data_IF_160601914687
#
_entry.id   IF_160601914687
#
_cell.length_a   1.000
_cell.length_b   1.000
_cell.length_c   1.000
_cell.angle_alpha   90.00
_cell.angle_beta   90.00
_cell.angle_gamma   90.00
#
_symmetry.space_group_name_H-M   'P 1'
#
loop_
_entity.id
_entity.type
_entity.pdbx_description
1 polymer ?
#
# COMPACT_ATOMS: atom_id res chain seq x y z
N UNK A 1 -10.21 10.55 -14.12
CA UNK A 1 -9.95 11.55 -13.37
C UNK A 1 -8.60 11.03 -12.77
N UNK A 2 -7.35 11.08 -12.37
CA UNK A 2 -6.58 10.45 -11.54
C UNK A 2 -6.03 11.04 -10.54
N UNK A 3 -6.85 10.17 -9.23
CA UNK A 3 -6.83 10.42 -7.97
C UNK A 3 -5.57 11.32 -7.88
N UNK A 4 -4.78 12.70 -7.76
CA UNK A 4 -3.65 13.33 -7.18
C UNK A 4 -3.84 13.13 -5.45
N UNK A 5 -3.49 12.11 -5.11
CA UNK A 5 -3.10 11.68 -3.55
C UNK A 5 -1.94 13.11 -2.98
N UNK A 6 -2.54 13.87 -2.33
CA UNK A 6 -1.35 14.93 -1.82
C UNK A 6 -0.89 14.22 -0.40
N UNK A 7 0.64 14.97 -0.54
CA UNK A 7 1.56 14.70 0.37
C UNK A 7 0.75 15.11 1.70
N UNK A 8 0.05 15.51 2.00
CA UNK A 8 -0.83 16.13 3.03
C UNK A 8 -1.84 15.23 3.63
N UNK A 9 -2.43 14.63 2.48
CA UNK A 9 -3.31 13.00 2.63
C UNK A 9 -2.24 11.94 2.94
N UNK A 10 -1.64 11.72 2.52
CA UNK A 10 -0.57 10.57 3.01
C UNK A 10 -0.29 10.64 4.55
N UNK A 11 0.64 11.62 4.73
CA UNK A 11 0.74 12.25 6.07
C UNK A 11 -0.22 11.90 6.85
N UNK A 12 -1.23 12.31 6.54
CA UNK A 12 -2.40 12.01 7.33
C UNK A 12 -3.13 10.44 7.95
N UNK A 13 -2.70 10.18 6.60
CA UNK A 13 -3.11 8.44 7.02
C UNK A 13 -2.20 7.85 7.85
N UNK A 14 -1.05 8.32 7.64
CA UNK A 14 0.56 7.89 8.21
C UNK A 14 0.16 7.92 9.93
N UNK A 15 -0.21 9.54 10.12
CA UNK A 15 -0.49 9.55 11.64
C UNK A 15 -2.11 9.26 12.35
N UNK A 16 -2.90 9.17 11.51
CA UNK A 16 -4.53 8.15 11.36
C UNK A 16 -4.25 6.96 12.01
N UNK A 17 -3.60 6.24 11.20
CA UNK A 17 -3.38 4.79 11.10
C UNK A 17 -2.18 4.48 12.46
N UNK A 18 -1.11 4.84 12.65
CA UNK A 18 -0.11 5.41 13.57
C UNK A 18 -1.03 5.54 15.29
N UNK A 19 -2.20 6.41 15.18
CA UNK A 19 -2.77 6.81 16.59
C UNK A 19 -3.84 5.59 16.76
N UNK A 20 -4.17 5.30 15.91
CA UNK A 20 -5.26 3.70 16.21
C UNK A 20 -4.26 2.73 16.33
N UNK A 21 -3.52 2.16 15.75
CA UNK A 21 -2.54 1.15 16.28
C UNK A 21 -2.21 1.47 17.85
N UNK A 22 -1.71 2.51 18.01
CA UNK A 22 -1.47 2.61 19.41
C UNK A 22 -2.58 2.39 20.62
N UNK A 23 -4.19 3.09 20.02
CA UNK A 23 -5.74 3.10 20.82
C UNK A 23 -5.79 1.14 20.73
N UNK A 24 -5.53 0.79 19.45
CA UNK A 24 -5.99 -0.51 19.50
C UNK A 24 -4.92 -1.68 20.52
N UNK A 25 -3.25 -0.89 20.72
CA UNK A 25 -2.84 -1.48 21.83
C UNK A 25 -3.20 -1.45 23.17
N UNK A 26 -3.72 0.02 23.69
CA UNK A 26 -3.38 0.07 24.50
C UNK A 26 -5.41 -0.74 25.27
N UNK A 27 -6.18 -0.64 24.02
CA UNK A 27 -7.58 -1.24 24.28
C UNK A 27 -7.09 -2.79 24.62
N UNK A 28 -6.39 -3.68 23.71
CA UNK A 28 -6.02 -5.13 24.40
C UNK A 28 -5.41 -4.89 25.58
N UNK A 29 -4.45 -4.47 25.82
CA UNK A 29 -3.86 -4.42 27.02
C UNK A 29 -4.82 -4.02 27.96
N UNK A 30 -5.95 -3.22 28.36
CA UNK A 30 -7.19 -2.67 28.87
C UNK A 30 -8.28 -3.99 29.31
N UNK A 31 -8.21 -4.67 28.00
CA UNK A 31 -8.98 -6.00 27.91
C UNK A 31 -8.04 -6.38 28.77
N UNK A 32 -7.11 -7.39 28.74
CA UNK A 32 -6.40 -7.92 29.53
C UNK A 32 -6.28 -8.15 30.75
N UNK A 33 -6.08 -6.54 31.31
CA UNK A 33 -6.08 -6.21 32.75
C UNK A 33 -7.08 -6.49 33.21
N UNK A 34 -8.37 -5.89 32.81
CA UNK A 34 -9.72 -5.20 33.99
C UNK A 34 -10.84 -6.22 33.05
N UNK A 35 -10.79 -6.75 32.44
CA UNK A 35 -11.88 -7.90 31.59
C UNK A 35 -11.79 -8.89 31.76
N UNK A 36 -10.73 -9.64 32.58
CA UNK A 36 -10.20 -11.18 32.65
C UNK A 36 -10.14 -11.70 31.17
N UNK A 37 -9.52 -10.85 30.12
CA UNK A 37 -9.39 -11.34 29.06
C UNK A 37 -8.35 -12.55 29.01
N UNK A 38 -8.57 -14.02 28.67
CA UNK A 38 -7.57 -14.95 28.40
C UNK A 38 -6.04 -14.33 27.91
N UNK A 39 -6.20 -13.75 26.94
CA UNK A 39 -5.08 -13.42 25.70
C UNK A 39 -5.55 -12.15 25.28
N UNK A 40 -4.36 -11.63 24.89
CA UNK A 40 -3.51 -10.22 24.19
C UNK A 40 -4.24 -10.18 22.86
N UNK A 41 -5.17 -9.91 22.49
CA UNK A 41 -5.82 -10.01 21.16
C UNK A 41 -4.99 -8.66 20.21
N UNK A 42 -4.09 -9.06 19.37
CA UNK A 42 -3.51 -7.91 18.67
C UNK A 42 -3.34 -7.81 17.46
N UNK A 43 -4.86 -8.47 16.88
CA UNK A 43 -5.20 -8.39 15.88
C UNK A 43 -5.48 -7.12 14.98
N UNK A 44 -6.44 -5.88 15.62
CA UNK A 44 -6.18 -4.65 15.40
C UNK A 44 -4.73 -3.89 15.29
N UNK A 45 -3.96 -4.06 15.92
CA UNK A 45 -2.68 -3.70 16.30
C UNK A 45 -2.13 -3.80 14.90
N UNK A 46 -2.44 -5.20 14.46
CA UNK A 46 -1.72 -5.62 13.61
C UNK A 46 -2.21 -5.29 11.80
N UNK A 47 -3.37 -4.84 12.26
CA UNK A 47 -3.78 -4.47 10.87
C UNK A 47 -3.65 -2.77 10.57
N UNK A 48 -3.76 -2.16 11.31
CA UNK A 48 -3.24 -0.32 11.25
C UNK A 48 -1.63 -0.54 11.99
N UNK A 49 -0.67 -1.39 11.78
CA UNK A 49 0.57 -1.18 11.87
C UNK A 49 1.06 -1.57 10.06
N UNK A 50 0.24 -2.44 9.70
CA UNK A 50 0.10 -2.90 8.30
C UNK A 50 -0.26 -1.61 7.17
N UNK A 51 -1.03 -1.33 7.73
CA UNK A 51 -2.21 -0.11 7.07
C UNK A 51 -0.77 1.89 7.26
N UNK A 52 -0.42 1.57 8.29
CA UNK A 52 0.60 2.47 9.10
C UNK A 52 2.03 2.55 7.45
N UNK A 53 2.63 1.52 7.93
CA UNK A 53 3.51 0.81 6.77
C UNK A 53 3.06 0.91 5.34
N UNK A 54 2.15 0.78 4.78
CA UNK A 54 1.66 1.21 3.22
C UNK A 54 1.51 2.71 3.38
N UNK A 55 1.38 3.38 4.16
CA UNK A 55 1.24 4.81 4.32
C UNK A 55 2.59 5.41 4.16
N UNK A 56 3.65 4.66 5.38
CA UNK A 56 5.06 4.83 5.12
C UNK A 56 5.43 5.16 4.01
N UNK A 57 5.52 3.84 2.79
CA UNK A 57 5.91 3.47 1.39
C UNK A 57 5.18 3.49 0.71
N UNK A 58 4.17 4.66 0.50
CA UNK A 58 3.15 4.42 -0.62
C UNK A 58 3.99 4.97 -1.60
N UNK A 59 4.84 6.25 -1.66
CA UNK A 59 6.12 7.01 -2.85
C UNK A 59 6.67 5.52 -3.50
N UNK A 60 7.26 4.59 -2.83
CA UNK A 60 8.03 3.16 -2.63
C UNK A 60 7.46 2.60 -3.69
N UNK A 61 5.72 2.35 -3.57
CA UNK A 61 4.75 1.48 -4.22
C UNK A 61 4.69 1.70 -5.11
N UNK A 62 4.68 3.41 -5.35
CA UNK A 62 4.03 3.99 -6.27
C UNK A 62 5.27 3.75 -7.44
N UNK A 63 6.40 4.54 -7.09
CA UNK A 63 7.06 4.24 -8.44
C UNK A 63 7.55 2.82 -8.42
N UNK A 64 7.23 1.71 -7.53
CA UNK A 64 7.62 0.50 -8.31
C UNK A 64 6.43 0.36 -9.21
N UNK A 65 5.28 0.48 -8.81
CA UNK A 65 4.23 0.68 -9.84
C UNK A 65 3.96 1.11 -11.46
N UNK A 66 4.68 2.19 -11.09
CA UNK A 66 4.98 3.24 -12.70
C UNK A 66 6.11 2.68 -13.41
N UNK A 67 6.97 1.75 -12.71
CA UNK A 67 8.15 1.26 -13.43
C UNK A 67 7.46 -0.18 -14.15
N UNK A 68 6.96 -1.13 -13.34
CA UNK A 68 6.71 -2.46 -13.74
C UNK A 68 5.89 -1.44 -15.20
N UNK A 69 4.68 -0.85 -15.12
CA UNK A 69 3.84 -0.18 -15.85
C UNK A 69 4.61 0.34 -17.07
N UNK A 70 5.72 0.87 -16.84
CA UNK A 70 6.56 1.16 -18.54
C UNK A 70 7.60 0.13 -19.09
N UNK A 71 7.67 -0.93 -18.50
CA UNK A 71 8.66 -1.91 -18.85
C UNK A 71 7.29 -3.03 -19.30
N UNK A 72 6.02 -2.92 -19.16
CA UNK A 72 4.90 -3.51 -19.83
C UNK A 72 4.78 -2.63 -20.90
N UNK A 73 4.88 -1.15 -20.88
CA UNK A 73 4.21 -0.56 -21.96
C UNK A 73 5.40 -0.95 -23.02
N UNK A 74 6.44 -1.07 -23.19
CA UNK A 74 7.85 -1.41 -23.96
C UNK A 74 7.58 -2.16 -24.39
N UNK A 75 7.68 -3.18 -23.56
CA UNK A 75 7.55 -4.90 -24.23
C UNK A 75 6.61 -4.93 -25.29
N UNK A 76 4.96 -3.93 -24.94
CA UNK A 76 3.63 -4.08 -25.54
C UNK A 76 4.20 -3.36 -26.98
N UNK A 77 4.86 -2.35 -27.25
CA UNK A 77 5.47 -1.59 -28.09
C UNK A 77 6.28 -2.34 -29.41
N UNK A 78 7.18 -3.25 -28.45
CA UNK A 78 8.18 -4.23 -29.46
C UNK A 78 7.16 -5.18 -29.79
N UNK A 79 5.88 -5.86 -29.60
CA UNK A 79 5.37 -7.15 -29.93
C UNK A 79 4.93 -6.11 -31.56
N UNK A 80 4.08 -4.80 -31.27
CA UNK A 80 3.72 -4.43 -31.88
C UNK A 80 4.61 -3.88 -33.32
N UNK A 81 6.14 -3.43 -33.08
CA UNK A 81 6.97 -3.27 -34.04
C UNK A 81 6.94 -4.56 -34.85
N UNK A 82 7.07 -5.38 -34.20
CA UNK A 82 7.23 -6.88 -34.83
C UNK A 82 6.77 -7.24 -35.70
N UNK A 83 5.15 -7.08 -35.29
CA UNK A 83 3.89 -7.45 -36.10
C UNK A 83 3.95 -6.10 -37.55
N UNK A 84 4.52 -5.18 -37.15
CA UNK A 84 4.59 -4.56 -38.29
C UNK A 84 5.41 -4.58 -39.27
N UNK A 85 6.48 -5.11 -38.78
CA UNK A 85 7.57 -5.42 -39.41
C UNK A 85 7.28 -6.68 -40.35
N UNK A 86 6.61 -8.06 -40.04
CA UNK A 86 6.41 -8.76 -40.32
C UNK A 86 5.44 -8.79 -41.67
N UNK A 87 4.47 -7.87 -41.30
CA UNK A 87 3.55 -7.62 -42.02
C UNK A 87 3.55 -6.82 -43.34
N UNK A 88 4.78 -6.26 -43.52
CA UNK A 88 5.73 -5.22 -44.34
C UNK A 88 6.64 -6.27 -44.98
N UNK A 89 6.44 -7.11 -44.88
CA UNK A 89 7.50 -8.35 -45.94
C UNK A 89 7.16 -9.33 -46.57
N UNK A 90 5.63 -9.88 -46.23
CA UNK A 90 4.64 -10.30 -46.99
C UNK A 90 3.97 -9.82 -47.88
#
# INVERSE_FOLDING_TARGET
MKLKLRDKDIRFLYYFFATMMIISLLAACYARLFQNGETLDLSAFYTFFVMMLFARFYYAIQYGLEKIEQINRRERQRQLDLEAKTKTQS
#
